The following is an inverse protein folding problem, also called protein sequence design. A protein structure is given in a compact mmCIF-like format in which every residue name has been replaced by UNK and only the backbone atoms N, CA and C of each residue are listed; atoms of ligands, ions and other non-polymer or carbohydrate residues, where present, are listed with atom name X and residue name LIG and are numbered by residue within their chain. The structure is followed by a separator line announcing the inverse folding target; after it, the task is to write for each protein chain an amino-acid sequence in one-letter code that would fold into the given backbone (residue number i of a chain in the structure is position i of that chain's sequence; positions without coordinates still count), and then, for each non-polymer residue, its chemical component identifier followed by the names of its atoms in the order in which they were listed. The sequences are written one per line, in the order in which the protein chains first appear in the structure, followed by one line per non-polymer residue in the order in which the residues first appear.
data_IF_774940753177
#
_entry.id   IF_774940753177
#
_cell.length_a   1.000
_cell.length_b   1.000
_cell.length_c   1.000
_cell.angle_alpha   90.00
_cell.angle_beta   90.00
_cell.angle_gamma   90.00
#
_symmetry.space_group_name_H-M   'P 1'
#
loop_
_entity.id
_entity.type
_entity.pdbx_description
1 polymer ?
#
# COMPACT_ATOMS: atom_id res chain seq x y z
N UNK A 1 -1.77 -26.60 -5.14
CA UNK A 1 -1.09 -25.33 -5.35
C UNK A 1 -2.47 -24.33 -5.98
N UNK A 2 -2.49 -23.07 -5.05
CA UNK A 2 -3.24 -22.41 -5.52
C UNK A 2 -2.58 -21.45 -6.26
N UNK A 3 -3.51 -21.19 -8.13
CA UNK A 3 -2.87 -20.86 -9.13
C UNK A 3 -3.14 -18.75 -8.73
N UNK A 4 -2.49 -18.58 -9.64
CA UNK A 4 -2.88 -16.73 -9.69
C UNK A 4 -3.56 -16.12 -10.40
N UNK A 5 -4.69 -15.63 -10.83
CA UNK A 5 -5.51 -14.93 -11.47
C UNK A 5 -3.83 -14.20 -12.65
N UNK A 6 -3.61 -14.22 -13.53
CA UNK A 6 -2.97 -13.15 -13.97
C UNK A 6 -4.04 -12.34 -15.58
N UNK A 7 -3.77 -10.91 -15.24
CA UNK A 7 -3.44 -10.11 -16.16
C UNK A 7 -2.38 -9.09 -16.72
N UNK A 8 -2.49 -9.21 -18.50
CA UNK A 8 -1.08 -8.91 -18.76
C UNK A 8 -1.72 -7.78 -20.25
N UNK A 9 -0.14 -7.18 -20.63
CA UNK A 9 -0.47 -6.22 -21.85
C UNK A 9 0.89 -6.31 -22.39
N UNK A 10 1.39 -5.56 -23.44
CA UNK A 10 2.39 -5.54 -24.20
C UNK A 10 3.94 -4.94 -23.16
N UNK A 11 3.18 -4.25 -21.60
CA UNK A 11 3.55 -3.06 -21.06
C UNK A 11 4.23 -4.35 -19.51
N UNK A 12 3.01 -4.72 -18.98
CA UNK A 12 2.51 -5.25 -17.84
C UNK A 12 2.35 -6.72 -17.89
N UNK A 13 2.59 -7.70 -16.67
CA UNK A 13 2.25 -8.90 -16.45
C UNK A 13 1.47 -8.50 -15.12
N UNK A 14 0.55 -9.18 -14.37
CA UNK A 14 0.60 -8.70 -12.95
C UNK A 14 -0.49 -10.14 -12.86
N UNK A 15 0.29 -10.20 -11.62
CA UNK A 15 -0.54 -11.94 -10.52
C UNK A 15 -0.96 -11.99 -9.13
N UNK A 16 -2.82 -11.88 -9.36
CA UNK A 16 -2.93 -11.61 -8.06
C UNK A 16 -3.91 -13.35 -7.55
N UNK A 17 -3.72 -13.31 -6.37
CA UNK A 17 -3.75 -14.65 -5.53
C UNK A 17 -5.34 -14.33 -4.16
N UNK A 18 -6.07 -15.16 -4.79
CA UNK A 18 -7.35 -14.79 -4.47
C UNK A 18 -7.49 -15.48 -2.79
N UNK A 19 -6.99 -16.91 -2.53
CA UNK A 19 -7.31 -17.48 -1.31
C UNK A 19 -6.67 -16.73 0.11
N UNK A 20 -5.76 -15.75 0.08
CA UNK A 20 -4.90 -15.24 0.90
C UNK A 20 -4.81 -13.47 0.67
N UNK A 21 -5.99 -13.00 0.75
CA UNK A 21 -6.08 -11.53 0.84
C UNK A 21 -6.22 -11.00 -0.40
N UNK A 22 -6.62 -11.82 -1.76
CA UNK A 22 -6.70 -10.90 -3.14
C UNK A 22 -4.83 -10.36 -3.45
N UNK A 23 -4.24 -10.66 -3.25
CA UNK A 23 -3.09 -9.72 -2.67
C UNK A 23 -2.35 -10.11 -4.23
N UNK A 24 -1.61 -9.00 -4.84
CA UNK A 24 -0.63 -8.98 -6.05
C UNK A 24 0.52 -9.24 -5.66
N UNK A 25 0.95 -10.04 -6.05
CA UNK A 25 2.58 -10.68 -5.41
C UNK A 25 3.46 -10.13 -6.79
N UNK A 26 3.07 -10.05 -8.17
CA UNK A 26 4.14 -10.04 -8.84
C UNK A 26 3.99 -9.12 -9.65
N UNK A 27 4.61 -7.91 -10.32
CA UNK A 27 3.94 -6.96 -11.32
C UNK A 27 5.24 -6.84 -12.19
N UNK A 28 5.67 -7.59 -13.46
CA UNK A 28 6.76 -7.48 -14.14
C UNK A 28 6.29 -6.30 -15.15
N UNK A 29 7.16 -5.99 -15.00
CA UNK A 29 7.85 -4.32 -16.51
C UNK A 29 8.38 -5.35 -17.50
N UNK A 30 7.57 -5.41 -18.58
CA UNK A 30 8.14 -6.27 -19.49
C UNK A 30 9.06 -5.75 -20.54
N UNK A 31 9.36 -4.35 -20.35
CA UNK A 31 10.50 -3.81 -21.03
C UNK A 31 11.88 -4.83 -20.59
N UNK A 32 12.20 -4.76 -19.59
CA UNK A 32 13.07 -5.28 -18.79
C UNK A 32 13.00 -6.51 -18.22
N UNK A 33 12.25 -6.59 -18.41
CA UNK A 33 11.53 -8.00 -17.61
C UNK A 33 11.76 -8.18 -15.89
N UNK A 34 11.60 -6.73 -15.25
CA UNK A 34 12.19 -6.98 -13.55
C UNK A 34 10.56 -6.61 -13.44
N UNK A 35 10.40 -7.39 -12.11
CA UNK A 35 9.86 -7.60 -10.97
C UNK A 35 9.98 -6.34 -9.91
N UNK A 36 8.44 -5.58 -9.84
CA UNK A 36 8.34 -4.40 -9.05
C UNK A 36 9.05 -4.81 -7.50
N UNK A 37 7.47 -6.11 -7.60
CA UNK A 37 7.71 -6.36 -5.85
C UNK A 37 8.37 -7.04 -5.14
N UNK A 38 8.52 -6.97 -4.17
CA UNK A 38 9.30 -7.82 -2.99
C UNK A 38 8.75 -8.83 -2.99
N UNK A 39 9.31 -10.26 -2.93
CA UNK A 39 9.30 -11.55 -2.01
C UNK A 39 10.53 -11.91 -2.09
N UNK A 40 10.20 -13.13 -1.39
CA UNK A 40 11.59 -13.72 -0.17
C UNK A 40 10.83 -15.36 -0.33
N UNK A 41 12.42 -16.46 -0.78
CA UNK A 41 11.72 -17.74 -0.89
C UNK A 41 11.01 -18.44 0.23
N UNK A 42 9.72 -18.56 0.20
CA UNK A 42 8.78 -18.93 0.42
C UNK A 42 7.95 -19.93 0.30
N UNK A 43 7.32 -20.67 1.19
CA UNK A 43 5.82 -21.87 0.85
C UNK A 43 4.83 -20.48 0.62
N UNK A 44 4.56 -20.62 -0.23
CA UNK A 44 2.68 -19.72 -0.67
C UNK A 44 1.59 -20.45 0.56
N UNK A 45 1.28 -19.42 1.44
CA UNK A 45 0.16 -19.85 2.42
C UNK A 45 -1.21 -20.86 1.31
N UNK A 46 -1.08 -21.88 1.71
CA UNK A 46 -2.36 -22.45 2.46
C UNK A 46 -3.84 -22.58 2.24
N UNK A 47 -3.44 -21.51 3.38
CA UNK A 47 -4.90 -21.29 4.21
C UNK A 47 -4.54 -19.72 4.81
N UNK A 48 -5.99 -18.93 5.10
CA UNK A 48 -6.26 -17.66 5.09
C UNK A 48 -5.19 -17.85 6.39
N UNK A 49 -4.76 -16.19 6.86
CA UNK A 49 -4.06 -15.72 7.62
C UNK A 49 -4.84 -14.89 8.49
N UNK A 50 -6.01 -14.81 8.76
CA UNK A 50 -6.42 -13.75 9.15
C UNK A 50 -5.85 -13.35 10.87
N UNK A 51 -5.98 -12.56 10.92
CA UNK A 51 -5.95 -11.85 12.16
C UNK A 51 -4.19 -12.47 13.01
N UNK A 52 -3.46 -12.85 12.22
CA UNK A 52 -2.07 -13.20 12.16
C UNK A 52 -1.71 -12.60 12.59
N UNK A 53 -0.42 -11.88 13.62
CA UNK A 53 0.73 -11.23 13.57
C UNK A 53 1.37 -11.18 11.89
N UNK A 54 1.73 -9.83 11.68
CA UNK A 54 2.30 -9.34 10.19
C UNK A 54 3.34 -10.10 9.68
N UNK A 55 4.18 -9.80 10.73
CA UNK A 55 5.35 -10.29 11.13
C UNK A 55 5.63 -11.80 11.39
N UNK A 56 4.82 -12.54 11.56
CA UNK A 56 4.55 -14.40 11.63
C UNK A 56 4.01 -14.56 10.68
N UNK A 57 3.51 -14.34 9.48
CA UNK A 57 2.63 -14.86 8.20
C UNK A 57 3.58 -14.18 6.96
N UNK A 58 3.03 -14.50 5.87
CA UNK A 58 3.45 -14.02 4.56
C UNK A 58 3.40 -13.01 4.04
N UNK A 59 4.51 -12.04 4.34
CA UNK A 59 4.88 -10.53 4.18
C UNK A 59 5.62 -10.38 2.87
N UNK A 60 4.66 -10.58 1.72
CA UNK A 60 5.59 -9.96 0.04
C UNK A 60 4.40 -9.66 -0.29
N UNK A 61 4.72 -8.99 -1.55
CA UNK A 61 4.02 -8.11 -2.82
C UNK A 61 3.03 -7.14 -2.16
N UNK A 62 1.74 -6.90 -2.74
CA UNK A 62 0.86 -5.75 -1.91
C UNK A 62 -0.67 -6.09 -1.64
N UNK A 63 -0.31 -6.02 -0.15
CA UNK A 63 -1.98 -6.07 0.12
C UNK A 63 -3.00 -4.83 0.62
N UNK A 64 -3.82 -5.06 0.84
CA UNK A 64 -4.79 -4.24 0.93
C UNK A 64 -4.95 -4.75 2.68
N UNK A 65 -4.47 -3.12 3.47
CA UNK A 65 -4.73 -2.93 4.66
C UNK A 65 -6.49 -2.03 4.99
N UNK A 66 -7.03 -2.88 5.79
CA UNK A 66 -8.70 -1.86 5.88
C UNK A 66 -9.03 -3.00 7.54
N UNK A 67 -9.89 -2.08 7.96
CA UNK A 67 -9.73 -0.37 7.98
C UNK A 67 -8.80 0.35 8.81
N UNK A 68 -7.76 -0.61 9.21
CA UNK A 68 -6.08 -0.09 9.90
C UNK A 68 -4.61 -1.17 9.16
N UNK A 69 -3.79 -0.30 9.55
CA UNK A 69 -2.53 -1.10 8.72
C UNK A 69 -2.17 -1.39 10.67
N UNK A 70 -2.01 -1.00 11.36
CA UNK A 70 -1.89 -1.36 12.78
C UNK A 70 -2.58 -1.84 13.40
N UNK A 71 -2.27 -3.11 14.53
CA UNK A 71 -3.51 -3.72 15.64
C UNK A 71 -3.81 -2.76 16.46
N UNK A 72 -5.17 -2.16 16.75
CA UNK A 72 -5.81 -1.35 18.01
C UNK A 72 -7.63 -1.52 17.57
N UNK A 73 -7.84 -0.86 19.42
CA UNK A 73 -9.19 -0.68 19.40
C UNK A 73 -9.90 0.30 18.14
N UNK A 74 -11.11 -0.60 17.49
CA UNK A 74 -12.18 0.32 16.46
C UNK A 74 -12.16 2.09 18.10
N UNK A 75 -12.45 3.17 17.37
CA UNK A 75 -12.38 4.38 18.32
C UNK A 75 -13.74 4.66 18.26
N UNK A 76 -15.18 4.14 17.77
CA UNK A 76 -15.92 4.72 17.64
C UNK A 76 -17.25 3.85 17.86
N UNK A 77 -18.52 4.00 18.27
CA UNK A 77 -19.59 3.26 17.97
C UNK A 77 -19.81 2.88 16.70
N UNK A 78 -20.59 1.71 16.33
CA UNK A 78 -20.81 1.08 16.95
C UNK A 78 -19.91 0.14 17.74
N UNK A 79 -18.96 -0.40 17.06
CA UNK A 79 -17.90 -1.05 16.88
C UNK A 79 -16.69 -0.69 18.17
N UNK A 80 -17.14 0.11 19.08
CA UNK A 80 -16.47 1.01 20.06
C UNK A 80 -15.43 -0.42 20.85
N UNK A 81 -14.12 -0.47 21.09
CA UNK A 81 -13.05 -1.53 21.72
C UNK A 81 -13.05 -2.79 21.13
N UNK A 82 -14.28 -2.85 19.91
CA UNK A 82 -13.78 -3.96 19.02
C UNK A 82 -12.15 -3.64 18.50
N UNK A 83 -11.63 -5.48 18.82
CA UNK A 83 -9.97 -5.22 18.44
C UNK A 83 -9.95 -5.54 16.43
N UNK A 84 -9.41 -4.35 16.35
CA UNK A 84 -9.24 -4.22 14.52
C UNK A 84 -7.64 -5.39 14.03
N UNK A 85 -8.04 -6.62 13.51
CA UNK A 85 -6.55 -7.16 13.02
C UNK A 85 -5.41 -6.31 12.29
N UNK A 86 -4.19 -7.08 13.05
CA UNK A 86 -2.83 -6.66 12.31
C UNK A 86 -3.16 -6.16 10.98
N UNK A 87 -2.76 -5.33 10.34
CA UNK A 87 -3.02 -5.11 9.12
C UNK A 87 -4.46 -5.39 8.35
N UNK A 88 -5.54 -5.46 9.32
CA UNK A 88 -6.71 -5.22 9.32
C UNK A 88 -7.44 -6.24 8.44
N UNK A 89 -8.30 -6.46 8.20
CA UNK A 89 -9.31 -7.79 7.97
C UNK A 89 -8.78 -8.26 6.55
N UNK A 90 -8.50 -6.94 5.16
CA UNK A 90 -8.90 -8.08 3.71
C UNK A 90 -7.35 -9.01 3.67
N UNK A 91 -6.45 -8.48 4.18
CA UNK A 91 -4.78 -9.17 3.68
C UNK A 91 -4.97 -10.36 3.88
N UNK A 92 -5.57 -10.96 4.90
CA UNK A 92 -5.52 -12.65 5.50
C UNK A 92 -6.59 -13.09 5.07
N UNK A 93 -7.76 -12.69 4.41
CA UNK A 93 -9.24 -13.33 3.78
C UNK A 93 -9.26 -13.68 2.60
N UNK A 94 -9.76 -14.78 2.36
CA UNK A 94 -10.30 -15.00 0.65
C UNK A 94 -10.84 -13.94 0.27
N UNK A 95 -10.30 -13.46 -1.63
CA UNK A 95 -11.29 -12.70 -2.28
C UNK A 95 -12.25 -13.28 -2.72
N UNK A 96 -13.66 -12.81 -3.45
CA UNK A 96 -14.09 -13.03 -4.29
C UNK A 96 -13.85 -12.73 -5.73
N UNK A 97 -13.79 -13.26 -7.17
CA UNK A 97 -13.28 -12.37 -7.91
C UNK A 97 -14.16 -12.57 -9.29
N UNK A 98 -14.58 -11.74 -9.72
CA UNK A 98 -15.43 -11.80 -11.62
C UNK A 98 -13.92 -11.30 -12.01
N UNK A 99 -13.38 -12.05 -13.36
CA UNK A 99 -12.91 -11.89 -14.17
C UNK A 99 -13.47 -10.51 -15.08
N UNK A 100 -12.57 -9.68 -15.71
CA UNK A 100 -13.24 -8.54 -16.91
C UNK A 100 -12.48 -8.40 -18.00
N UNK A 101 -13.07 -8.06 -18.87
CA UNK A 101 -12.33 -7.73 -20.45
C UNK A 101 -11.06 -7.34 -20.62
N UNK A 102 -10.33 -6.25 -19.46
CA UNK A 102 -9.09 -6.17 -19.51
C UNK A 102 -8.82 -6.08 -18.17
N UNK A 103 -9.04 -6.80 -16.94
CA UNK A 103 -9.01 -6.90 -15.70
C UNK A 103 -9.43 -7.88 -14.80
N UNK A 104 -9.36 -7.06 -13.36
CA UNK A 104 -9.57 -8.30 -12.55
C UNK A 104 -10.93 -7.38 -11.35
N UNK A 105 -11.82 -7.95 -11.06
CA UNK A 105 -12.91 -7.16 -9.89
C UNK A 105 -12.22 -8.32 -8.56
N UNK A 106 -12.19 -7.78 -7.98
CA UNK A 106 -12.25 -8.26 -6.02
C UNK A 106 -12.93 -7.77 -5.30
N UNK A 107 -13.61 -8.61 -4.24
CA UNK A 107 -14.80 -8.06 -3.32
C UNK A 107 -14.33 -8.48 -2.26
N UNK A 108 -14.50 -7.93 -1.12
CA UNK A 108 -14.36 -8.53 0.41
C UNK A 108 -15.66 -8.00 1.19
N UNK A 109 -16.11 -9.14 2.12
CA UNK A 109 -16.86 -8.75 3.13
C UNK A 109 -16.34 -8.38 4.71
N UNK A 110 -16.48 -7.32 5.26
CA UNK A 110 -15.81 -6.95 6.58
C UNK A 110 -16.33 -7.94 7.51
N UNK A 111 -15.24 -8.41 8.38
CA UNK A 111 -16.09 -9.85 9.57
C UNK A 111 -16.23 -9.63 10.76
N UNK A 112 -15.57 -7.97 11.44
CA UNK A 112 -15.89 -7.65 12.07
C UNK A 112 -16.97 -6.53 12.32
N UNK A 113 -16.61 -5.83 10.81
CA UNK A 113 -17.70 -4.40 10.76
C UNK A 113 -18.15 -4.47 9.42
N UNK A 114 -18.74 -4.06 9.31
CA UNK A 114 -20.49 -3.99 8.28
C UNK A 114 -19.75 -3.20 6.87
N UNK A 115 -18.89 -4.02 6.44
CA UNK A 115 -18.26 -2.84 5.15
C UNK A 115 -18.39 -4.13 3.97
N UNK A 116 -18.56 -3.41 2.44
CA UNK A 116 -17.86 -4.19 1.60
C UNK A 116 -17.05 -3.50 0.94
N UNK A 117 -15.55 -3.75 0.45
CA UNK A 117 -14.44 -3.03 -0.13
C UNK A 117 -14.41 -3.89 -1.36
N UNK A 118 -14.45 -3.31 -2.65
CA UNK A 118 -14.40 -3.76 -3.98
C UNK A 118 -12.99 -3.28 -4.56
N UNK A 119 -12.07 -3.88 -5.22
CA UNK A 119 -10.98 -3.57 -5.99
C UNK A 119 -11.18 -3.68 -7.54
N UNK A 120 -11.03 -3.11 -8.27
CA UNK A 120 -10.74 -3.48 -9.63
C UNK A 120 -9.43 -3.06 -10.05
N UNK A 121 -8.90 -4.13 -10.90
CA UNK A 121 -7.27 -3.59 -10.82
C UNK A 121 -7.57 -4.13 -12.42
N UNK A 122 -6.88 -3.30 -13.53
CA UNK A 122 -7.17 -3.07 -15.10
C UNK A 122 -5.96 -2.38 -15.79
N UNK A 123 -5.32 -2.85 -16.86
CA UNK A 123 -4.36 -2.47 -17.60
C UNK A 123 -4.85 -1.31 -18.57
N UNK A 124 -3.65 -0.27 -18.52
CA UNK A 124 -4.16 0.65 -19.67
C UNK A 124 -2.77 1.11 -20.16
N UNK A 125 -2.52 0.72 -21.45
CA UNK A 125 -0.71 1.04 -22.05
C UNK A 125 0.10 0.34 -21.01
N UNK A 126 0.88 1.61 -20.38
CA UNK A 126 1.87 1.06 -19.37
C UNK A 126 1.74 1.35 -17.80
N UNK A 127 0.04 1.58 -17.72
CA UNK A 127 -0.24 1.49 -16.58
C UNK A 127 -1.18 0.40 -15.93
N UNK A 128 -1.22 0.11 -14.27
CA UNK A 128 -1.73 -0.77 -13.66
C UNK A 128 -2.94 0.35 -12.82
N UNK A 129 -4.06 -0.03 -13.31
CA UNK A 129 -5.06 1.20 -12.46
C UNK A 129 -5.67 0.22 -11.26
N UNK A 130 -5.80 0.61 -10.20
CA UNK A 130 -6.36 0.05 -8.80
C UNK A 130 -7.59 1.23 -8.76
N UNK A 131 -8.98 0.44 -8.88
CA UNK A 131 -10.13 1.39 -8.46
C UNK A 131 -10.60 0.81 -7.19
N UNK A 132 -11.06 1.89 -6.17
CA UNK A 132 -11.44 1.02 -4.89
C UNK A 132 -13.18 1.60 -4.60
N UNK A 133 -13.67 1.00 -4.38
CA UNK A 133 -15.21 1.24 -3.63
C UNK A 133 -15.64 0.65 -2.47
N UNK A 134 -15.56 1.54 -1.08
CA UNK A 134 -15.68 0.73 -0.04
C UNK A 134 -17.35 1.04 0.17
N UNK A 135 -18.33 0.06 0.87
CA UNK A 135 -19.56 0.17 1.03
C UNK A 135 -19.85 0.15 2.44
N UNK A 136 -20.13 1.03 3.32
CA UNK A 136 -20.81 0.84 5.02
C UNK A 136 -22.19 0.04 4.50
N UNK A 137 -22.42 -0.45 4.94
CA UNK A 137 -23.80 -2.13 5.31
C UNK A 137 -24.67 -1.34 6.31
N UNK A 138 -23.35 -0.36 7.79
CA UNK A 138 -24.26 -0.17 8.81
C UNK A 138 -24.79 1.15 8.90
N UNK A 139 -26.37 1.22 9.79
CA UNK A 139 -26.62 2.47 9.93
C UNK A 139 -25.76 3.37 10.60
N UNK A 140 -24.29 3.67 10.47
CA UNK A 140 -24.01 4.36 11.58
C UNK A 140 -22.43 4.55 10.66
N UNK A 141 -21.70 6.36 10.67
CA UNK A 141 -21.18 6.38 10.33
C UNK A 141 -19.44 5.34 10.23
N UNK A 142 -18.93 5.04 9.50
CA UNK A 142 -17.41 3.52 9.68
C UNK A 142 -16.42 4.85 8.63
N UNK A 143 -15.23 4.71 9.96
CA UNK A 143 -14.16 5.42 9.71
C UNK A 143 -12.76 4.34 9.89
N UNK A 144 -11.80 4.57 8.74
CA UNK A 144 -11.15 3.90 8.29
C UNK A 144 -9.88 4.39 8.25
N UNK A 145 -8.67 3.64 8.02
CA UNK A 145 -7.28 3.51 7.68
C UNK A 145 -7.47 2.75 6.43
N UNK A 146 -7.57 3.33 5.09
CA UNK A 146 -6.83 2.31 4.10
C UNK A 146 -5.33 2.27 4.10
N UNK A 147 -4.84 0.98 3.25
CA UNK A 147 -3.85 1.16 2.56
C UNK A 147 -2.91 0.05 1.66
N UNK A 148 -2.64 0.94 0.56
CA UNK A 148 -2.18 0.25 -0.25
C UNK A 148 -0.73 -0.62 -0.30
N UNK A 149 -0.52 -1.48 0.75
CA UNK A 149 0.78 -1.75 1.52
C UNK A 149 1.36 -3.06 -0.14
N UNK A 150 2.13 -2.07 -0.66
CA UNK A 150 2.68 -2.74 -1.66
C UNK A 150 4.30 -2.68 -1.18
N UNK A 151 4.84 -4.12 -0.62
CA UNK A 151 6.13 -4.22 -0.76
C UNK A 151 7.09 -4.12 -1.97
N UNK A 152 7.38 -3.74 -2.41
CA UNK A 152 8.53 -2.62 -3.87
C UNK A 152 10.12 -3.65 -3.84
N UNK A 153 10.37 -4.15 -4.81
CA UNK A 153 11.78 -4.87 -4.59
C UNK A 153 12.77 -4.12 -4.66
N UNK A 154 13.95 -4.07 -3.76
CA UNK A 154 14.81 -3.39 -3.90
C UNK A 154 16.50 -4.26 -4.88
N UNK A 155 16.20 -4.87 -5.41
CA UNK A 155 17.27 -5.94 -6.23
C UNK A 155 18.09 -4.94 -7.70
N UNK A 156 17.45 -3.58 -7.52
CA UNK A 156 18.39 -2.59 -7.97
C UNK A 156 18.53 -1.34 -7.15
N UNK A 157 18.91 -0.61 -7.12
CA UNK A 157 18.82 0.70 -6.55
C UNK A 157 17.79 1.42 -7.26
N UNK A 158 17.25 2.59 -6.59
CA UNK A 158 16.39 3.24 -6.39
C UNK A 158 16.09 4.11 -6.25
N UNK A 159 15.68 5.45 -6.48
CA UNK A 159 15.84 6.76 -5.79
C UNK A 159 13.99 6.95 -5.93
N UNK A 160 13.84 7.20 -4.24
CA UNK A 160 12.43 7.96 -4.16
C UNK A 160 11.80 9.60 -4.38
N UNK A 161 11.46 9.84 -5.15
CA UNK A 161 11.00 10.95 -5.16
C UNK A 161 9.56 11.80 -4.88
N UNK A 162 9.79 11.99 -3.80
CA UNK A 162 8.23 12.22 -3.19
C UNK A 162 7.95 13.77 -3.57
N UNK A 163 6.63 14.31 -3.87
CA UNK A 163 6.46 16.13 -3.43
C UNK A 163 7.59 16.49 -2.50
N UNK A 164 7.76 17.85 -2.33
CA UNK A 164 8.29 18.35 -1.56
C UNK A 164 7.56 18.82 -0.35
N UNK A 165 7.83 18.70 0.71
CA UNK A 165 7.04 18.77 1.83
C UNK A 165 7.59 18.47 3.44
N UNK A 166 6.40 18.99 4.60
CA UNK A 166 6.91 18.00 5.74
C UNK A 166 6.37 16.82 5.87
N UNK A 167 6.89 15.85 6.31
CA UNK A 167 7.03 14.32 6.46
C UNK A 167 7.18 14.50 7.81
N UNK A 168 6.61 13.39 8.84
CA UNK A 168 6.26 12.88 10.26
C UNK A 168 7.65 11.20 10.54
N UNK A 169 8.22 11.42 11.22
CA UNK A 169 8.43 10.25 11.46
C UNK A 169 7.93 9.43 12.31
N UNK A 170 7.67 8.52 12.24
CA UNK A 170 6.42 7.71 12.56
C UNK A 170 7.38 6.03 13.58
N UNK A 171 8.20 5.46 13.09
CA UNK A 171 8.12 4.51 14.16
C UNK A 171 9.59 3.42 12.66
N UNK A 172 10.45 2.67 13.78
CA UNK A 172 11.50 2.56 12.93
C UNK A 172 11.21 0.56 13.57
N UNK A 173 11.82 -0.05 12.75
CA UNK A 173 11.81 -1.87 12.52
C UNK A 173 11.43 -2.13 13.91
N UNK A 174 12.05 -2.03 15.40
CA UNK A 174 11.94 -2.28 16.20
C UNK A 174 10.53 -1.75 17.15
N UNK A 175 9.85 -1.11 16.26
CA UNK A 175 8.25 -0.77 16.64
C UNK A 175 8.61 0.98 17.52
N UNK A 176 9.47 1.50 17.93
CA UNK A 176 10.03 2.31 18.78
C UNK A 176 9.11 3.89 17.72
N UNK A 177 8.49 4.23 18.93
CA UNK A 177 7.68 5.32 17.98
C UNK A 177 8.30 7.01 18.00
N UNK A 178 7.78 7.56 17.15
CA UNK A 178 8.45 9.14 16.84
C UNK A 178 7.64 9.80 16.51
N UNK A 179 7.56 11.28 16.51
CA UNK A 179 6.69 12.23 16.33
C UNK A 179 7.49 13.26 15.52
N UNK A 180 8.50 13.34 15.22
CA UNK A 180 9.16 14.61 14.74
C UNK A 180 8.87 14.45 13.70
N UNK A 181 8.75 15.82 12.93
CA UNK A 181 8.90 16.36 11.51
C UNK A 181 10.00 16.58 11.05
N UNK A 182 9.96 16.52 9.64
CA UNK A 182 11.17 16.66 8.62
C UNK A 182 10.68 16.89 7.26
N UNK A 183 11.82 17.69 6.55
CA UNK A 183 11.67 17.82 5.07
C UNK A 183 12.15 16.80 4.26
N UNK A 184 11.57 16.37 3.58
CA UNK A 184 11.90 15.11 2.57
C UNK A 184 13.16 15.66 1.80
N UNK A 185 14.09 14.65 1.64
CA UNK A 185 14.00 13.63 2.52
C UNK A 185 15.03 12.99 3.46
N UNK A 186 15.85 13.81 3.90
CA UNK A 186 16.28 13.57 5.12
C UNK A 186 15.70 13.71 6.12
N UNK A 187 15.90 11.93 6.92
CA UNK A 187 14.85 12.27 8.24
C UNK A 187 15.40 13.13 9.53
N UNK A 188 14.73 12.99 10.96
CA UNK A 188 15.63 13.58 11.78
C UNK A 188 16.66 12.93 12.50
N UNK A 189 17.32 11.42 12.20
CA UNK A 189 18.09 11.02 12.27
C UNK A 189 19.13 11.44 11.10
N UNK A 190 19.02 11.81 10.73
CA UNK A 190 19.73 12.37 9.58
C UNK A 190 20.36 11.36 8.32
N UNK A 191 19.35 10.55 8.13
CA UNK A 191 19.26 9.35 7.12
C UNK A 191 18.46 9.81 5.60
N UNK A 192 19.26 9.78 4.78
CA UNK A 192 18.73 10.60 3.32
C UNK A 192 17.59 9.36 2.60
N UNK A 193 16.08 9.08 3.38
CA UNK A 193 15.64 8.14 2.93
C UNK A 193 15.11 8.38 1.35
N UNK A 194 15.71 9.17 0.76
CA UNK A 194 15.58 9.22 -1.04
C UNK A 194 16.03 8.07 -1.70
N UNK A 195 17.65 7.38 -0.95
CA UNK A 195 18.30 6.41 -2.02
C UNK A 195 18.78 4.97 -0.55
N UNK A 196 17.56 4.23 -0.86
CA UNK A 196 17.46 3.32 0.27
C UNK A 196 18.95 1.91 0.35
N UNK A 197 19.48 2.06 -1.03
CA UNK A 197 20.19 0.82 -0.92
C UNK A 197 21.90 2.13 -0.75
N UNK A 198 21.73 3.26 -0.19
CA UNK A 198 22.84 4.05 0.40
C UNK A 198 23.16 4.26 1.78
N UNK A 199 22.04 3.79 1.97
CA UNK A 199 22.08 3.74 3.72
C UNK A 199 22.97 2.72 4.44
N UNK A 200 23.47 3.21 5.55
CA UNK A 200 24.48 2.32 5.73
C UNK A 200 24.04 1.50 6.82
N UNK A 201 23.29 0.98 7.45
CA UNK A 201 23.18 0.69 8.36
C UNK A 201 21.40 -0.47 7.75
N UNK A 202 21.21 -1.66 8.65
CA UNK A 202 20.22 -2.31 8.77
C UNK A 202 18.99 -1.33 9.53
N UNK A 203 18.43 -0.79 8.52
CA UNK A 203 17.15 0.57 9.77
C UNK A 203 15.58 -0.20 9.15
N UNK A 204 14.85 0.30 9.33
CA UNK A 204 13.14 0.30 9.16
C UNK A 204 13.00 1.56 9.63
N UNK A 205 12.36 2.17 8.16
CA UNK A 205 11.46 3.50 8.38
C UNK A 205 9.70 3.55 8.02
N UNK A 206 9.38 3.88 8.81
CA UNK A 206 8.18 3.91 8.58
C UNK A 206 7.56 6.05 8.60
N UNK A 207 7.19 6.48 7.57
CA UNK A 207 7.51 8.04 7.63
C UNK A 207 5.93 8.20 6.77
N UNK A 208 5.22 9.15 7.24
CA UNK A 208 3.68 9.76 6.60
C UNK A 208 3.80 11.23 6.01
N UNK A 209 3.72 11.56 5.02
CA UNK A 209 3.06 12.96 4.88
C UNK A 209 2.45 14.08 5.43
N UNK A 210 3.06 15.05 5.77
CA UNK A 210 1.83 15.71 6.73
C UNK A 210 0.87 15.90 5.80
N UNK A 211 0.72 16.80 4.56
CA UNK A 211 -0.02 17.49 3.93
C UNK A 211 -0.46 16.00 2.94
N UNK A 212 -2.21 15.63 2.41
CA UNK A 212 -2.63 14.98 1.59
C UNK A 212 -1.91 15.33 0.23
N UNK A 213 -1.94 13.98 -0.40
CA UNK A 213 -1.21 13.77 -1.85
C UNK A 213 -1.74 15.03 -2.22
N UNK A 214 -1.19 16.12 -2.93
CA UNK A 214 -1.22 17.29 -3.82
C UNK A 214 -0.86 16.70 -5.17
N UNK A 215 0.69 15.72 -5.34
CA UNK A 215 1.26 15.16 -6.61
C UNK A 215 1.90 13.63 -6.46
N UNK A 216 2.04 13.67 -7.63
CA UNK A 216 2.64 12.00 -7.87
C UNK A 216 3.84 11.48 -7.00
N UNK A 217 3.92 10.22 -6.54
CA UNK A 217 5.05 10.27 -5.65
C UNK A 217 6.34 9.25 -7.34
N UNK A 218 7.03 9.36 -7.42
CA UNK A 218 8.07 8.82 -8.49
C UNK A 218 9.36 7.88 -7.86
N UNK A 219 9.15 6.73 -8.68
CA UNK A 219 10.42 5.24 -7.83
C UNK A 219 11.09 5.53 -9.25
N UNK A 220 12.64 6.13 -9.62
CA UNK A 220 13.69 6.11 -10.03
C UNK A 220 14.42 4.77 -10.45
N UNK A 221 14.67 4.16 -11.16
CA UNK A 221 16.03 2.66 -11.83
C UNK A 221 16.92 3.21 -12.43
N UNK A 222 18.02 3.93 -11.89
CA UNK A 222 18.73 4.25 -12.81
C UNK A 222 19.68 3.38 -13.49
N UNK A 223 19.77 2.32 -12.52
CA UNK A 223 20.69 1.27 -13.16
C UNK A 223 19.29 0.06 -14.08
N UNK A 224 18.11 -0.32 -14.08
CA UNK A 224 17.64 -0.55 -14.93
C UNK A 224 17.88 -0.31 -16.38
N UNK A 225 17.18 -1.33 -17.50
CA UNK A 225 17.87 -1.43 -18.97
C UNK A 225 17.22 -0.05 -19.45
N UNK A 226 17.86 0.96 -20.04
CA UNK A 226 17.21 2.15 -20.34
C UNK A 226 16.86 3.26 -19.55
N UNK A 227 17.10 2.87 -18.16
CA UNK A 227 16.84 3.81 -17.06
C UNK A 227 15.04 3.88 -17.40
N UNK A 228 14.43 3.72 -15.75
CA UNK A 228 13.30 3.17 -15.87
C UNK A 228 12.45 3.69 -14.83
N UNK A 229 11.41 3.97 -14.34
CA UNK A 229 10.61 5.25 -13.64
C UNK A 229 9.37 4.08 -13.55
N UNK A 230 9.02 4.39 -12.38
CA UNK A 230 7.20 4.10 -11.54
C UNK A 230 6.85 5.34 -11.39
N UNK A 231 5.81 5.15 -11.83
CA UNK A 231 4.95 6.87 -11.07
C UNK A 231 3.49 6.59 -10.39
N UNK A 232 3.54 6.99 -9.29
CA UNK A 232 2.02 6.38 -8.37
C UNK A 232 1.57 7.92 -8.10
N UNK A 233 0.18 7.71 -8.77
CA UNK A 233 -1.26 8.92 -8.71
C UNK A 233 -2.01 8.39 -7.86
N UNK A 234 -2.36 9.15 -7.11
CA UNK A 234 -3.89 8.99 -5.84
C UNK A 234 -5.15 9.65 -6.41
N UNK A 235 -6.40 9.45 -6.82
CA UNK A 235 -7.24 10.49 -7.34
C UNK A 235 -8.98 9.55 -6.21
N UNK A 236 -9.50 10.91 -5.55
CA UNK A 236 -10.30 10.49 -5.56
C UNK A 236 -12.16 11.59 -5.85
N UNK A 237 -12.97 10.62 -6.54
CA UNK A 237 -13.99 10.91 -6.79
C UNK A 237 -14.91 11.83 -5.89
N UNK A 238 -14.69 11.12 -5.02
CA UNK A 238 -15.70 11.33 -3.55
C UNK A 238 -14.79 12.43 -2.15
N UNK A 239 -13.65 12.92 -2.46
CA UNK A 239 -12.71 13.52 -2.14
C UNK A 239 -12.42 13.14 -0.62
N UNK A 240 -11.88 11.72 -0.89
CA UNK A 240 -11.21 11.29 0.34
C UNK A 240 -9.70 11.82 0.17
N UNK A 241 -9.27 11.99 1.41
CA UNK A 241 -8.04 12.50 1.39
C UNK A 241 -6.99 11.41 1.92
N UNK A 242 -5.71 11.08 0.90
CA UNK A 242 -4.77 10.38 0.93
C UNK A 242 -3.60 10.99 1.42
N UNK A 243 -2.59 10.40 1.91
CA UNK A 243 -1.39 10.73 2.15
C UNK A 243 -0.41 9.90 1.37
N UNK A 244 0.86 10.16 1.43
CA UNK A 244 2.25 9.88 1.21
C UNK A 244 2.47 8.37 2.40
N UNK A 245 1.79 7.06 3.09
CA UNK A 245 3.27 6.55 3.54
C UNK A 245 4.05 5.92 3.39
N UNK A 246 5.41 6.11 3.67
CA UNK A 246 6.60 5.38 2.71
C UNK A 246 7.16 4.60 4.07
N UNK A 247 7.12 3.34 4.20
CA UNK A 247 8.42 2.36 4.55
C UNK A 247 9.64 2.21 3.61
N UNK A 248 10.99 1.90 4.35
CA UNK A 248 11.98 1.93 3.79
C UNK A 248 12.59 0.90 4.94
N UNK A 249 13.00 -0.32 4.63
CA UNK A 249 13.89 -1.42 5.16
C UNK A 249 14.96 -1.97 4.19
N UNK A 250 15.94 -1.76 4.96
CA UNK A 250 17.29 -2.34 4.75
C UNK A 250 17.88 -3.27 5.32
N UNK A 251 16.84 -4.28 6.30
CA UNK A 251 17.14 -5.39 6.68
C UNK A 251 17.18 -5.26 8.01
N UNK A 252 16.54 -4.42 8.60
CA UNK A 252 16.39 -4.07 9.98
C UNK A 252 15.16 -4.83 10.67
N UNK A 253 13.97 -4.69 9.49
CA UNK A 253 12.70 -5.65 9.96
C UNK A 253 12.74 -6.91 8.93
N UNK A 254 12.95 -8.25 10.02
CA UNK A 254 12.73 -9.56 9.00
C UNK A 254 14.06 -9.99 8.77
N UNK A 255 15.03 -9.12 8.72
CA UNK A 255 16.23 -9.22 7.43
C UNK A 255 16.24 -9.24 6.21
N UNK A 256 15.01 -8.62 5.99
CA UNK A 256 14.95 -8.51 4.65
C UNK A 256 14.67 -7.18 3.99
N UNK A 257 15.07 -6.75 2.48
CA UNK A 257 15.21 -5.60 1.94
C UNK A 257 14.27 -5.12 0.93
N UNK A 258 13.45 -3.90 1.12
CA UNK A 258 12.17 -3.77 0.51
C UNK A 258 11.60 -2.10 0.62
N UNK A 259 11.24 -1.82 0.08
CA UNK A 259 10.28 -0.18 0.26
C UNK A 259 9.15 -0.27 -0.07
N UNK A 260 7.67 0.64 0.70
CA UNK A 260 6.75 1.01 0.02
C UNK A 260 6.74 2.47 -0.04
N UNK A 261 6.09 2.59 -1.22
CA UNK A 261 5.28 4.24 -1.24
C UNK A 261 3.62 3.72 -1.69
N UNK A 262 3.08 3.99 -0.44
CA UNK A 262 1.47 3.45 -0.14
C UNK A 262 1.22 5.16 0.14
N UNK A 263 -0.18 5.22 -1.12
CA UNK A 263 -1.12 5.86 -0.29
C UNK A 263 -2.24 5.41 0.33
N UNK A 264 -2.47 5.94 1.54
CA UNK A 264 -3.13 5.80 3.08
C UNK A 264 -4.41 6.73 3.04
N UNK A 265 -5.45 6.91 3.80
CA UNK A 265 -5.84 7.22 4.47
C UNK A 265 -5.96 7.72 5.88
N UNK A 266 -4.52 7.81 6.16
CA UNK A 266 -4.56 8.02 7.61
C UNK A 266 -2.68 8.23 8.19
N UNK A 267 -2.31 9.27 8.58
CA UNK A 267 -0.65 9.61 8.89
C UNK A 267 -0.74 8.73 9.98
N UNK A 268 -1.25 7.84 10.63
CA UNK A 268 -1.38 6.88 11.46
C UNK A 268 -1.20 5.67 11.43
N UNK A 269 -0.77 4.31 11.44
CA UNK A 269 -1.28 2.96 11.30
C UNK A 269 -2.51 2.59 11.41
N UNK A 270 -2.38 3.14 13.13
CA UNK A 270 -3.68 2.84 14.13
C UNK A 270 -4.84 3.74 13.17
N UNK A 271 -6.03 3.34 14.07
CA UNK A 271 -6.91 4.08 13.13
C UNK A 271 -7.51 5.29 14.21
N UNK A 272 -7.17 4.55 15.43
CA UNK A 272 -7.65 5.35 16.42
C UNK A 272 -6.94 6.64 16.85
N UNK A 273 -5.69 6.49 16.66
CA UNK A 273 -4.51 8.05 16.39
C UNK A 273 -4.89 8.63 15.08
N UNK A 274 -4.98 7.90 14.49
CA UNK A 274 -5.76 8.99 12.76
C UNK A 274 -6.95 9.34 12.85
N UNK A 275 -7.76 8.87 13.69
CA UNK A 275 -8.76 9.84 13.89
C UNK A 275 -9.05 10.77 14.80
N UNK A 276 -7.82 10.87 15.51
CA UNK A 276 -7.35 11.85 17.00
C UNK A 276 -7.14 13.02 16.03
N UNK A 277 -5.94 12.76 15.36
CA UNK A 277 -5.43 13.92 14.39
C UNK A 277 -6.30 13.94 12.98
N UNK A 278 -7.21 13.99 12.78
CA UNK A 278 -8.59 14.27 11.53
C UNK A 278 -7.56 13.68 10.25
N UNK A 279 -7.03 12.86 10.37
CA UNK A 279 -6.37 11.87 9.02
C UNK A 279 -7.45 10.77 8.79
N UNK A 280 -7.93 9.86 9.61
CA UNK A 280 -8.65 8.89 9.19
C UNK A 280 -9.85 9.78 8.00
N UNK A 281 -9.97 8.29 7.26
CA UNK A 281 -11.54 8.63 6.15
C UNK A 281 -12.73 8.15 7.18
N UNK A 282 -13.80 8.79 6.18
CA UNK A 282 -15.02 8.07 6.76
C UNK A 282 -15.86 7.80 5.40
N UNK A 283 -16.59 6.96 5.59
CA UNK A 283 -18.08 6.83 4.95
C UNK A 283 -18.99 6.73 5.48
N UNK A 284 -19.86 7.44 5.24
CA UNK A 284 -21.24 8.17 5.80
C UNK A 284 -22.49 6.18 5.84
N UNK A 285 -23.45 6.25 7.37
CA UNK A 285 -23.62 5.25 7.48
C UNK A 285 -25.05 5.23 6.25
N UNK A 286 -24.94 3.89 5.71
CA UNK A 286 -25.46 3.64 4.29
C UNK A 286 -24.45 3.87 2.74
N UNK A 287 -23.50 4.68 3.70
CA UNK A 287 -22.91 5.74 2.16
C UNK A 287 -21.74 4.31 1.46
N UNK A 288 -21.45 5.16 0.55
CA UNK A 288 -20.19 4.52 -0.48
C UNK A 288 -19.12 5.20 -0.35
N UNK A 289 -17.78 5.18 -0.32
CA UNK A 289 -16.86 6.01 -1.31
C UNK A 289 -16.08 5.21 -2.13
N UNK A 290 -15.30 5.97 -2.97
CA UNK A 290 -14.41 5.41 -4.23
C UNK A 290 -12.95 6.57 -4.37
N UNK A 291 -11.58 5.74 -4.32
CA UNK A 291 -10.65 6.14 -5.22
C UNK A 291 -9.72 5.52 -5.86
N UNK A 292 -9.07 5.92 -6.32
CA UNK A 292 -8.01 4.96 -7.36
C UNK A 292 -6.83 5.06 -7.30
N UNK A 293 -6.39 4.59 -7.83
CA UNK A 293 -4.44 4.67 -7.60
C UNK A 293 -3.75 4.11 -9.12
N UNK A 294 -2.95 4.85 -9.20
CA UNK A 294 -2.85 4.25 -10.95
C UNK A 294 -1.07 4.34 -10.83
N UNK A 295 -0.25 3.17 -11.14
CA UNK A 295 1.04 2.53 -11.14
C UNK A 295 1.38 2.57 -12.59
N UNK A 296 2.36 3.53 -13.30
CA UNK A 296 2.82 3.84 -14.22
C UNK A 296 4.22 3.32 -14.56
N UNK A 297 4.55 2.71 -15.28
CA UNK A 297 6.29 2.33 -15.81
C UNK A 297 6.47 3.15 -16.84
N UNK A 298 7.55 3.59 -16.92
CA UNK A 298 8.15 4.29 -18.44
C UNK A 298 9.75 4.33 -18.18
N UNK A 299 10.03 4.87 -19.34
CA UNK A 299 11.60 5.30 -18.99
C UNK A 299 11.74 6.77 -18.37
N UNK A 300 13.03 6.71 -17.88
CA UNK A 300 13.33 7.82 -16.63
C UNK A 300 12.92 9.11 -16.94
N UNK A 301 12.92 9.41 -18.33
CA UNK A 301 13.17 10.70 -19.62
C UNK A 301 12.19 10.66 -19.79
N UNK A 302 10.75 10.19 -19.65
CA UNK A 302 9.24 10.34 -20.49
C UNK A 302 8.89 11.46 -19.49
N UNK A 303 8.92 12.42 -19.55
CA UNK A 303 7.94 13.83 -19.52
C UNK A 303 7.08 13.39 -19.37
N UNK A 304 6.17 13.77 -17.82
CA UNK A 304 4.55 13.92 -18.10
C UNK A 304 4.15 14.32 -19.32
N UNK A 305 3.37 13.87 -20.20
CA UNK A 305 3.09 14.81 -21.33
C UNK A 305 1.40 15.75 -21.09
N UNK A 306 1.69 16.55 -20.96
CA UNK A 306 0.62 17.26 -19.81
C UNK A 306 -0.64 17.24 -20.61
#
# INVERSE_FOLDING_TARGET
MSLPMTIENEFLRVEVYLHFGGKVLSIVDKADEYELLFDYPSELPAAPMYDKPYGDSYYAGWDECFPAVARGPYPSHPYAGITIPDHGELWGIPAVSVPMRQGISTEWHGLRFGYTLSRKLSLDGPSLIAEYVVSNLAPFDFHFVWAMHALSSLHAPVELELPPGSYRLSHDAEGRQYDQTFTWPVDTLGEDLSRPLELTGKIGRKVFSVDAIGAAAVVRYPTRRGGRSLRIEYSSADQIRAYWGVWINTGGWQGHRHFAIEPTTGRFDQLDRSLKDGSAARVLAGGKASWSVRWTVGPLNASASA
#
